data_IF_085224845108
#
_entry.id   IF_085224845108
#
_cell.length_a   1.000
_cell.length_b   1.000
_cell.length_c   1.000
_cell.angle_alpha   90.00
_cell.angle_beta   90.00
_cell.angle_gamma   90.00
#
_symmetry.space_group_name_H-M   'P 1'
#
loop_
_entity.id
_entity.type
_entity.pdbx_description
1 polymer ?
#
# COMPACT_ATOMS: atom_id res chain seq x y z
N UNK A 1 -12.54 -24.58 48.87
CA UNK A 1 -11.15 -24.09 48.78
C UNK A 1 -11.57 -22.85 47.99
N UNK A 2 -11.64 -21.69 48.24
CA UNK A 2 -12.14 -20.53 47.88
C UNK A 2 -10.23 -20.22 47.14
N UNK A 3 -9.96 -19.31 46.35
CA UNK A 3 -8.96 -18.97 46.08
C UNK A 3 -8.85 -17.49 45.72
N UNK A 4 -8.57 -16.48 46.31
CA UNK A 4 -8.52 -15.29 46.54
C UNK A 4 -7.18 -14.73 45.35
N UNK A 5 -7.71 -13.78 44.30
CA UNK A 5 -6.99 -13.16 44.05
C UNK A 5 -7.03 -11.59 44.64
N UNK A 6 -5.60 -11.35 45.34
CA UNK A 6 -5.51 -9.92 45.71
C UNK A 6 -4.93 -9.07 44.71
N UNK A 7 -5.85 -7.96 44.80
CA UNK A 7 -5.16 -6.98 44.04
C UNK A 7 -4.14 -6.09 44.57
N UNK A 8 -3.12 -5.69 43.81
CA UNK A 8 -1.66 -4.86 44.17
C UNK A 8 -1.26 -4.03 43.55
N UNK A 9 -1.95 -2.95 43.84
CA UNK A 9 -1.70 -2.28 43.96
C UNK A 9 -0.86 -1.07 42.93
N UNK A 10 -1.39 -0.37 41.87
CA UNK A 10 -0.61 0.87 41.41
C UNK A 10 0.13 1.45 41.89
N UNK A 11 1.48 1.85 41.25
CA UNK A 11 2.43 3.21 40.92
C UNK A 11 3.68 2.86 41.24
N UNK A 12 4.25 3.40 40.34
CA UNK A 12 5.09 3.96 39.37
C UNK A 12 5.99 4.20 37.56
N UNK A 13 6.10 5.01 37.65
CA UNK A 13 5.88 5.03 35.88
C UNK A 13 6.94 3.94 35.48
N UNK A 14 6.02 2.98 34.96
CA UNK A 14 6.78 1.83 34.49
C UNK A 14 6.77 1.68 33.07
N UNK A 15 7.72 1.15 32.78
CA UNK A 15 8.24 0.53 30.75
C UNK A 15 6.57 -0.45 30.88
N UNK A 16 5.68 0.13 30.12
CA UNK A 16 4.38 -1.16 29.76
C UNK A 16 5.51 -2.57 29.23
N UNK A 17 4.95 -3.75 30.04
CA UNK A 17 5.80 -4.91 29.32
C UNK A 17 4.76 -4.99 27.96
N UNK A 18 5.70 -5.50 27.41
CA UNK A 18 4.88 -6.49 25.76
C UNK A 18 4.10 -7.40 26.03
N UNK A 19 2.89 -7.93 25.31
CA UNK A 19 2.26 -8.40 25.50
C UNK A 19 3.07 -10.09 25.88
N UNK A 20 3.79 -10.16 25.08
CA UNK A 20 4.48 -11.23 25.21
C UNK A 20 5.12 -11.77 26.38
N UNK A 21 5.34 -10.51 27.18
CA UNK A 21 5.57 -10.73 28.55
C UNK A 21 7.05 -10.47 29.44
N UNK A 22 7.99 -9.77 27.81
CA UNK A 22 8.92 -9.36 27.82
C UNK A 22 9.24 -8.06 28.49
N UNK A 23 9.90 -7.35 28.91
CA UNK A 23 10.20 -5.94 29.20
C UNK A 23 11.45 -5.40 29.07
N UNK A 24 12.43 -6.94 27.85
CA UNK A 24 13.40 -5.63 27.08
C UNK A 24 13.14 -5.10 25.75
N UNK A 25 12.74 -3.81 26.26
CA UNK A 25 12.08 -3.13 25.03
C UNK A 25 13.75 -1.77 25.20
N UNK A 26 13.51 -1.89 23.56
CA UNK A 26 14.46 -0.44 22.92
C UNK A 26 13.47 0.57 22.30
N UNK A 27 14.08 1.37 22.71
CA UNK A 27 13.44 3.07 21.82
C UNK A 27 13.54 3.05 20.53
N UNK A 28 12.09 3.30 19.90
CA UNK A 28 11.84 2.88 18.67
C UNK A 28 11.65 4.52 17.95
N UNK A 29 10.44 4.96 18.98
CA UNK A 29 10.55 6.63 18.73
C UNK A 29 10.19 7.34 19.80
N UNK A 30 10.00 8.27 20.30
CA UNK A 30 9.50 9.10 21.49
C UNK A 30 7.89 8.65 22.23
N UNK A 31 7.42 8.18 21.28
CA UNK A 31 6.20 7.45 21.45
C UNK A 31 6.17 5.59 21.59
N UNK A 32 6.79 5.56 21.16
CA UNK A 32 6.97 4.01 20.47
C UNK A 32 8.06 2.92 21.10
N UNK A 33 8.20 1.88 21.67
CA UNK A 33 9.20 0.86 21.98
C UNK A 33 9.34 -0.27 21.14
N UNK A 34 10.20 -0.89 20.69
CA UNK A 34 10.37 -2.05 20.03
C UNK A 34 10.61 -2.97 21.04
N UNK A 35 9.66 -4.34 21.25
CA UNK A 35 10.06 -5.68 22.23
C UNK A 35 11.64 -6.29 21.28
N UNK A 36 12.41 -6.31 21.81
CA UNK A 36 13.05 -7.35 21.36
C UNK A 36 12.81 -8.98 20.80
N UNK A 37 12.31 -9.33 21.67
CA UNK A 37 11.78 -10.89 21.80
C UNK A 37 10.95 -10.93 20.42
N UNK A 38 9.85 -10.69 20.50
CA UNK A 38 8.62 -10.27 19.17
C UNK A 38 8.66 -9.90 18.33
N UNK A 39 9.24 -8.56 17.87
CA UNK A 39 9.24 -7.64 17.28
C UNK A 39 8.04 -6.66 17.40
N UNK A 40 7.14 -6.65 18.27
CA UNK A 40 6.15 -5.68 18.38
C UNK A 40 6.65 -4.16 18.76
N UNK A 41 5.84 -3.13 18.19
CA UNK A 41 6.14 -1.65 18.78
C UNK A 41 4.57 -2.15 19.81
N UNK A 42 5.40 -1.62 21.14
CA UNK A 42 4.57 -1.21 22.37
C UNK A 42 4.35 0.25 22.16
N UNK A 43 2.96 1.09 23.03
CA UNK A 43 2.87 2.17 22.86
C UNK A 43 3.92 2.53 24.77
N UNK A 44 4.00 3.65 24.35
CA UNK A 44 5.03 4.15 25.69
C UNK A 44 3.97 4.61 26.53
N UNK A 45 2.75 5.48 25.95
CA UNK A 45 1.97 5.96 26.26
C UNK A 45 0.43 5.76 26.48
N UNK A 46 0.61 4.54 26.53
CA UNK A 46 -1.02 3.75 26.03
C UNK A 46 -2.37 4.75 27.09
N UNK A 47 -3.74 4.56 26.79
CA UNK A 47 -4.32 5.27 27.71
C UNK A 47 -4.79 3.86 28.69
N UNK A 48 -5.17 4.07 29.74
CA UNK A 48 -5.74 2.65 30.76
C UNK A 48 -6.90 2.28 30.35
N UNK A 49 -6.51 0.89 30.92
CA UNK A 49 -7.49 0.08 30.76
C UNK A 49 -8.98 0.58 30.81
N UNK A 50 -9.37 1.33 32.05
CA UNK A 50 -10.79 2.12 32.38
C UNK A 50 -10.92 3.12 31.53
N UNK A 51 -10.35 3.63 30.58
CA UNK A 51 -10.13 4.77 29.47
C UNK A 51 -10.63 4.48 28.41
N UNK A 52 -10.47 2.47 28.27
CA UNK A 52 -10.67 2.30 27.13
C UNK A 52 -11.97 1.41 26.85
N UNK A 53 -12.78 1.24 27.93
CA UNK A 53 -14.48 1.71 28.12
C UNK A 53 -14.73 2.74 27.80
N UNK A 54 -16.35 2.39 27.75
CA UNK A 54 -17.01 3.01 26.87
C UNK A 54 -18.28 2.74 28.29
N UNK A 55 -18.72 3.70 29.12
CA UNK A 55 -19.27 4.09 30.13
C UNK A 55 -20.35 5.47 29.92
N UNK A 56 -19.41 6.35 29.47
CA UNK A 56 -20.10 7.57 28.75
C UNK A 56 -20.15 7.64 27.28
N UNK A 57 -21.08 7.44 26.27
CA UNK A 57 -20.21 7.68 24.71
C UNK A 57 -20.25 9.41 24.17
N UNK A 58 -20.46 9.97 25.20
CA UNK A 58 -20.40 11.36 25.00
C UNK A 58 -19.13 12.04 25.29
N UNK A 59 -18.14 11.29 26.11
CA UNK A 59 -17.02 11.17 26.83
C UNK A 59 -15.70 10.81 26.71
N UNK A 60 -16.42 9.66 26.53
CA UNK A 60 -15.32 8.27 26.65
C UNK A 60 -14.67 8.40 25.10
N UNK A 61 -13.31 7.50 25.36
CA UNK A 61 -12.15 7.41 24.47
C UNK A 61 -13.08 7.02 22.91
N UNK A 62 -13.80 6.03 23.36
CA UNK A 62 -14.29 4.88 21.94
C UNK A 62 -15.81 5.35 21.77
N UNK A 63 -16.05 6.43 22.29
CA UNK A 63 -17.68 6.85 22.48
C UNK A 63 -18.10 7.63 20.82
N UNK A 64 -18.58 8.38 21.06
CA UNK A 64 -19.44 8.96 19.64
C UNK A 64 -18.64 9.79 19.41
N UNK A 65 -17.75 10.68 20.06
CA UNK A 65 -17.06 11.95 19.59
C UNK A 65 -15.77 10.91 18.94
N UNK A 66 -15.06 9.97 19.56
CA UNK A 66 -13.93 9.45 18.67
C UNK A 66 -14.35 8.70 17.30
N UNK A 67 -15.88 8.46 17.09
CA UNK A 67 -16.37 7.90 15.77
C UNK A 67 -16.21 9.32 14.84
N UNK A 68 -17.17 10.31 15.24
CA UNK A 68 -17.48 11.35 14.54
C UNK A 68 -16.30 12.42 13.73
N UNK A 69 -14.67 12.42 15.18
CA UNK A 69 -13.57 13.05 14.61
C UNK A 69 -12.60 11.86 13.70
N UNK A 70 -12.59 10.83 14.00
CA UNK A 70 -12.03 10.17 13.35
C UNK A 70 -12.76 9.79 11.78
N UNK A 71 -14.00 9.33 11.70
CA UNK A 71 -14.74 9.42 10.31
C UNK A 71 -14.43 11.17 9.66
N UNK A 72 -14.08 12.06 10.28
CA UNK A 72 -14.17 13.50 9.47
C UNK A 72 -12.76 13.83 9.02
N UNK A 73 -11.67 13.85 10.10
CA UNK A 73 -10.69 14.62 10.08
C UNK A 73 -9.62 13.37 9.83
N UNK A 74 -9.77 11.93 9.68
CA UNK A 74 -8.98 11.35 9.34
C UNK A 74 -9.33 10.36 7.89
N UNK A 75 -10.73 10.28 7.59
CA UNK A 75 -11.61 9.59 6.69
C UNK A 75 -12.25 10.57 5.90
N UNK A 76 -12.37 11.65 6.22
CA UNK A 76 -12.73 13.16 5.38
C UNK A 76 -14.43 12.65 5.21
N UNK A 77 -14.87 11.67 5.55
CA UNK A 77 -16.41 11.37 5.51
C UNK A 77 -17.19 12.43 6.18
N UNK A 78 -18.17 13.15 5.79
CA UNK A 78 -18.91 14.03 6.57
C UNK A 78 -20.18 13.52 7.50
N UNK A 79 -20.56 11.79 7.15
CA UNK A 79 -21.10 11.35 8.37
C UNK A 79 -20.99 9.86 7.93
N UNK A 80 -21.70 9.57 9.00
CA UNK A 80 -21.29 7.22 8.95
C UNK A 80 -22.25 7.26 8.28
N UNK A 81 -23.29 7.78 7.24
CA UNK A 81 -23.98 7.08 6.33
C UNK A 81 -23.44 6.90 5.15
N UNK A 82 -22.80 8.60 4.86
CA UNK A 82 -21.65 7.87 3.36
C UNK A 82 -20.50 7.24 3.70
N UNK A 83 -20.15 7.41 4.75
CA UNK A 83 -19.09 6.59 5.77
C UNK A 83 -19.32 4.52 5.29
N UNK A 84 -20.35 4.20 5.84
CA UNK A 84 -20.92 2.91 6.43
C UNK A 84 -21.22 2.36 4.49
N UNK A 85 -21.50 3.36 3.65
CA UNK A 85 -21.97 2.89 2.42
C UNK A 85 -20.89 2.68 1.30
N UNK A 86 -19.66 3.39 1.49
CA UNK A 86 -18.67 3.89 0.97
C UNK A 86 -17.78 2.57 1.32
N UNK A 87 -17.86 1.83 2.46
CA UNK A 87 -17.11 0.93 3.11
C UNK A 87 -17.71 -0.39 2.38
N UNK A 88 -18.67 -0.37 2.17
CA UNK A 88 -19.58 -1.48 1.18
C UNK A 88 -19.00 -1.76 0.07
N UNK A 89 -18.76 -0.99 -0.84
CA UNK A 89 -18.32 -0.78 -1.87
C UNK A 89 -16.08 -1.07 -1.88
N UNK A 90 -15.57 -0.79 -0.92
CA UNK A 90 -13.99 -1.16 -0.78
C UNK A 90 -13.65 -1.73 0.30
N UNK A 91 -13.78 -1.87 1.67
CA UNK A 91 -13.26 -2.60 2.48
C UNK A 91 -14.31 -3.57 2.86
N UNK A 92 -15.40 -3.71 2.65
CA UNK A 92 -16.39 -4.64 3.32
C UNK A 92 -16.20 -6.12 1.77
N UNK A 93 -16.49 -5.44 0.95
CA UNK A 93 -16.17 -6.27 -0.44
C UNK A 93 -14.78 -6.92 -0.43
N UNK A 94 -13.34 -6.12 0.04
CA UNK A 94 -12.04 -6.50 -0.15
C UNK A 94 -12.23 -8.04 0.95
N UNK A 95 -12.39 -7.90 1.76
CA UNK A 95 -12.63 -8.74 3.29
C UNK A 95 -13.87 -9.79 3.04
N UNK A 96 -14.43 -9.70 2.08
CA UNK A 96 -15.64 -10.41 2.13
C UNK A 96 -15.05 -11.48 0.97
N UNK A 97 -14.17 -10.96 -0.19
CA UNK A 97 -13.82 -11.68 -1.47
C UNK A 97 -12.87 -12.91 -0.89
N UNK A 98 -12.20 -12.49 0.72
CA UNK A 98 -11.11 -13.61 1.09
C UNK A 98 -11.99 -14.44 2.16
N UNK A 99 -12.99 -13.71 3.18
CA UNK A 99 -13.58 -14.31 3.82
C UNK A 99 -14.08 -15.97 3.02
N UNK A 100 -15.19 -15.64 1.80
CA UNK A 100 -16.13 -16.67 1.07
C UNK A 100 -14.88 -17.44 0.67
N UNK A 101 -13.94 -17.05 0.16
CA UNK A 101 -13.21 -18.04 -0.30
C UNK A 101 -12.31 -19.38 1.06
N UNK A 102 -12.50 -18.91 2.01
CA UNK A 102 -12.22 -19.89 3.41
C UNK A 102 -13.20 -20.71 4.29
N UNK A 103 -14.78 -20.19 3.72
CA UNK A 103 -15.86 -20.57 4.57
C UNK A 103 -16.92 -20.24 3.38
N UNK A 104 -17.57 -21.19 2.89
CA UNK A 104 -19.55 -20.67 2.11
C UNK A 104 -20.32 -20.27 3.16
N UNK A 105 -21.02 -19.71 2.62
CA UNK A 105 -22.29 -19.71 3.39
C UNK A 105 -23.12 -21.09 3.09
N UNK A 106 -23.89 -21.71 4.03
CA UNK A 106 -24.37 -20.74 5.28
C UNK A 106 -22.68 -21.18 6.27
N UNK A 107 -22.99 -19.88 7.44
CA UNK A 107 -21.81 -20.16 8.70
C UNK A 107 -22.14 -19.27 9.09
N UNK A 108 -21.83 -19.31 10.49
CA UNK A 108 -22.06 -18.49 11.73
C UNK A 108 -20.74 -16.82 12.04
N UNK A 109 -21.20 -16.29 11.85
CA UNK A 109 -19.76 -14.91 12.05
C UNK A 109 -20.05 -14.08 12.90
N UNK A 110 -19.02 -13.82 14.11
CA UNK A 110 -18.89 -12.65 14.55
C UNK A 110 -17.70 -11.73 14.35
N UNK A 111 -18.44 -10.45 13.96
CA UNK A 111 -17.61 -9.34 13.63
C UNK A 111 -17.49 -8.62 14.84
N UNK A 112 -15.51 -8.62 15.44
CA UNK A 112 -15.60 -8.04 16.90
C UNK A 112 -14.65 -6.44 16.36
N UNK A 113 -15.20 -5.62 16.89
CA UNK A 113 -14.93 -4.06 16.33
C UNK A 113 -15.74 -3.59 15.57
N UNK A 114 -17.34 -3.97 15.28
CA UNK A 114 -17.89 -4.04 13.79
C UNK A 114 -18.31 -2.66 13.06
N UNK A 115 -18.16 -1.67 14.07
CA UNK A 115 -18.61 -0.26 13.95
C UNK A 115 -20.02 -0.03 13.82
N UNK A 116 -20.03 0.70 12.43
CA UNK A 116 -21.18 0.85 11.79
C UNK A 116 -22.03 -0.06 11.38
N UNK A 117 -21.09 -1.08 11.45
CA UNK A 117 -22.13 -2.70 10.80
C UNK A 117 -22.71 -2.97 9.41
N UNK A 118 -21.65 -2.49 8.51
CA UNK A 118 -21.95 -2.29 7.18
C UNK A 118 -21.46 -3.36 6.60
N UNK A 119 -20.29 -4.43 7.40
CA UNK A 119 -19.79 -5.89 6.87
C UNK A 119 -20.87 -6.89 7.21
N UNK A 120 -21.28 -6.95 8.69
CA UNK A 120 -22.04 -7.74 9.22
C UNK A 120 -23.13 -8.10 8.54
N UNK A 121 -23.93 -6.44 8.10
CA UNK A 121 -25.21 -6.42 6.95
C UNK A 121 -24.80 -7.60 5.33
N UNK A 122 -23.47 -6.96 4.84
CA UNK A 122 -23.24 -7.60 3.71
C UNK A 122 -22.99 -8.71 3.76
N UNK A 123 -22.45 -9.63 5.10
CA UNK A 123 -22.35 -10.79 5.23
C UNK A 123 -23.74 -11.82 5.19
N UNK A 124 -24.85 -11.21 6.05
CA UNK A 124 -26.26 -11.50 5.92
C UNK A 124 -26.85 -11.48 4.80
N UNK A 125 -26.69 -10.41 3.58
CA UNK A 125 -27.09 -10.72 2.66
C UNK A 125 -26.54 -11.62 1.71
N UNK A 126 -25.08 -11.69 1.98
CA UNK A 126 -24.57 -13.14 1.60
C UNK A 126 -25.07 -14.79 1.80
N UNK A 127 -25.89 -14.43 2.95
CA UNK A 127 -26.58 -16.03 3.34
C UNK A 127 -25.68 -16.41 4.80
N UNK A 128 -25.17 -15.69 5.26
CA UNK A 128 -24.66 -16.03 6.27
C UNK A 128 -25.77 -15.57 7.74
N UNK A 129 -25.21 -16.34 9.14
CA UNK A 129 -25.52 -16.04 10.14
C UNK A 129 -24.67 -14.66 10.73
N UNK A 130 -24.56 -13.64 10.58
CA UNK A 130 -23.88 -12.86 10.95
C UNK A 130 -23.93 -11.87 12.08
N UNK A 131 -23.27 -11.50 13.26
CA UNK A 131 -23.37 -10.71 14.33
C UNK A 131 -22.34 -9.09 14.82
N UNK A 132 -22.23 -8.55 15.26
CA UNK A 132 -21.28 -7.81 15.53
C UNK A 132 -21.29 -7.42 17.08
N UNK A 133 -19.57 -6.57 17.24
CA UNK A 133 -19.57 -6.61 18.89
C UNK A 133 -18.81 -5.26 18.62
N UNK A 134 -19.46 -4.40 19.39
CA UNK A 134 -19.15 -2.73 19.56
C UNK A 134 -19.31 -2.14 20.46
N UNK A 135 -18.56 -1.18 20.89
CA UNK A 135 -18.25 -0.75 22.42
C UNK A 135 -18.90 0.53 22.46
N UNK A 136 -19.32 1.14 21.28
CA UNK A 136 -20.29 2.73 21.38
C UNK A 136 -22.03 2.16 21.03
N UNK A 137 -22.77 2.69 21.83
CA UNK A 137 -23.85 2.55 22.03
C UNK A 137 -24.62 3.32 20.68
N UNK A 138 -24.51 4.32 20.54
CA UNK A 138 -24.37 5.23 19.40
C UNK A 138 -24.28 4.54 17.95
N UNK A 139 -22.85 4.05 18.15
CA UNK A 139 -22.73 2.93 16.43
C UNK A 139 -23.70 1.90 16.57
N UNK A 140 -23.50 0.71 17.59
CA UNK A 140 -24.91 0.20 17.64
C UNK A 140 -26.25 0.45 17.49
N UNK A 141 -26.85 1.59 18.00
CA UNK A 141 -28.05 1.95 17.94
C UNK A 141 -28.23 2.43 16.51
N UNK A 142 -26.86 2.95 15.63
CA UNK A 142 -27.20 3.14 14.30
C UNK A 142 -27.40 1.41 13.32
N UNK A 143 -26.14 0.84 14.06
CA UNK A 143 -26.05 -0.39 12.71
C UNK A 143 -27.57 -0.99 13.03
N UNK A 144 -28.42 -1.25 14.42
CA UNK A 144 -29.19 -1.95 14.40
C UNK A 144 -30.56 -1.19 13.23
N UNK A 145 -30.64 0.66 13.47
CA UNK A 145 -31.73 1.16 12.91
C UNK A 145 -31.67 1.29 11.61
N UNK A 146 -30.08 1.21 10.83
CA UNK A 146 -30.08 1.67 9.69
C UNK A 146 -29.83 -0.22 8.87
N UNK A 147 -29.17 -1.01 9.20
CA UNK A 147 -28.89 -2.31 8.68
C UNK A 147 -29.73 -3.59 8.65
N UNK A 148 -30.34 -3.25 10.59
CA UNK A 148 -31.57 -4.66 11.11
C UNK A 148 -30.63 -5.51 11.70
N UNK A 149 -29.27 -5.50 11.74
CA UNK A 149 -28.20 -6.57 12.19
C UNK A 149 -28.36 -6.89 13.78
N UNK A 150 -28.12 -8.18 14.48
CA UNK A 150 -27.96 -8.19 15.53
C UNK A 150 -26.23 -7.21 16.29
N UNK A 151 -25.96 -6.64 17.18
CA UNK A 151 -24.97 -6.23 17.80
C UNK A 151 -24.92 -6.30 19.51
N UNK A 152 -23.69 -6.60 19.71
CA UNK A 152 -23.86 -7.07 21.17
C UNK A 152 -22.95 -5.87 21.71
N UNK A 153 -22.96 -5.18 22.51
CA UNK A 153 -22.77 -3.69 23.11
C UNK A 153 -21.99 -4.25 24.35
N UNK A 154 -20.29 -4.17 23.55
CA UNK A 154 -19.36 -3.98 24.73
C UNK A 154 -17.81 -4.88 24.68
N UNK A 155 -17.54 -4.64 25.22
CA UNK A 155 -15.91 -6.15 25.39
C UNK A 155 -16.68 -7.32 25.19
N UNK A 156 -15.82 -8.16 23.90
CA UNK A 156 -16.03 -9.51 23.95
C UNK A 156 -16.14 -10.71 25.10
N UNK A 157 -14.87 -10.14 26.43
CA UNK A 157 -15.33 -10.90 27.55
C UNK A 157 -16.44 -10.95 27.97
N UNK A 158 -17.24 -9.63 27.70
CA UNK A 158 -18.44 -9.63 28.63
C UNK A 158 -20.06 -10.31 28.13
N UNK A 159 -19.72 -10.89 26.99
CA UNK A 159 -20.49 -11.22 25.75
C UNK A 159 -20.82 -12.71 26.19
N UNK A 160 -21.76 -13.51 26.30
CA UNK A 160 -22.02 -15.25 26.71
C UNK A 160 -22.35 -15.18 25.30
N UNK A 161 -21.63 -15.79 24.77
CA UNK A 161 -21.51 -16.88 23.86
C UNK A 161 -21.79 -18.31 23.80
N UNK A 162 -22.17 -18.82 23.46
CA UNK A 162 -21.86 -20.67 23.32
C UNK A 162 -20.34 -20.85 22.99
N UNK A 163 -19.49 -21.55 23.35
CA UNK A 163 -18.48 -22.16 22.98
C UNK A 163 -18.30 -23.16 21.88
N UNK A 164 -17.52 -22.51 21.15
CA UNK A 164 -17.81 -24.00 19.53
C UNK A 164 -18.73 -23.56 18.98
N UNK A 165 -19.49 -22.31 19.08
CA UNK A 165 -20.73 -21.92 18.27
C UNK A 165 -20.73 -21.17 16.75
N UNK A 166 -18.99 -20.45 16.66
CA UNK A 166 -19.13 -20.02 15.71
C UNK A 166 -18.10 -20.54 14.16
N UNK A 167 -17.92 -20.17 13.16
CA UNK A 167 -17.23 -20.57 12.36
C UNK A 167 -16.30 -19.63 11.75
N UNK A 168 -16.55 -18.45 11.86
CA UNK A 168 -15.56 -17.14 11.58
C UNK A 168 -15.93 -16.24 12.59
N UNK A 169 -14.44 -15.76 13.06
CA UNK A 169 -14.14 -14.26 13.68
C UNK A 169 -13.35 -13.50 13.39
N UNK A 170 -14.17 -12.51 13.00
CA UNK A 170 -13.33 -11.33 11.88
C UNK A 170 -12.99 -9.92 12.53
N UNK A 171 -11.69 -9.81 12.95
CA UNK A 171 -11.69 -8.46 13.24
C UNK A 171 -10.57 -7.75 12.66
N UNK A 172 -11.12 -6.74 12.04
CA UNK A 172 -10.57 -5.45 11.06
C UNK A 172 -9.93 -4.15 11.74
N UNK A 173 -9.09 -3.72 11.96
CA UNK A 173 -7.98 -3.23 12.74
C UNK A 173 -8.48 -2.78 14.05
N UNK A 174 -8.73 -3.92 15.02
CA UNK A 174 -9.14 -3.77 16.17
C UNK A 174 -8.11 -4.37 17.11
N UNK A 175 -7.06 -5.41 16.32
CA UNK A 175 -5.99 -5.90 17.24
C UNK A 175 -4.92 -5.42 18.10
N UNK A 176 -4.82 -3.88 17.30
CA UNK A 176 -4.09 -3.23 17.46
C UNK A 176 -4.50 -2.63 19.06
N UNK A 177 -5.40 -2.03 19.07
CA UNK A 177 -6.26 -1.42 19.73
C UNK A 177 -6.59 -2.11 21.36
N UNK A 178 -6.41 -3.83 21.53
CA UNK A 178 -6.74 -4.53 22.60
C UNK A 178 -5.72 -4.11 23.25
N UNK A 179 -5.76 -4.02 24.87
CA UNK A 179 -5.04 -3.98 25.79
C UNK A 179 -4.73 -5.15 26.47
N UNK A 180 -4.79 -6.06 26.28
CA UNK A 180 -4.56 -7.49 26.56
C UNK A 180 -5.20 -8.62 24.97
N UNK A 181 -4.28 -8.47 23.88
CA UNK A 181 -4.76 -8.87 22.80
C UNK A 181 -4.60 -10.55 22.96
N UNK A 182 -3.86 -11.24 24.00
CA UNK A 182 -3.87 -12.75 24.41
C UNK A 182 -4.85 -12.93 24.66
N UNK A 183 -5.70 -12.47 26.00
CA UNK A 183 -6.51 -13.07 26.35
C UNK A 183 -8.02 -13.13 25.32
N UNK A 184 -7.84 -11.56 24.81
CA UNK A 184 -8.96 -11.71 23.31
C UNK A 184 -8.85 -12.81 22.45
N UNK A 185 -7.77 -13.04 22.43
CA UNK A 185 -7.24 -14.03 20.85
C UNK A 185 -7.94 -15.51 21.52
N UNK A 186 -8.20 -15.78 22.87
CA UNK A 186 -7.97 -16.79 23.85
C UNK A 186 -9.35 -17.20 23.88
N UNK A 187 -10.36 -15.90 23.89
CA UNK A 187 -11.81 -16.20 23.95
C UNK A 187 -12.31 -16.05 22.67
N UNK A 188 -11.53 -15.48 21.65
CA UNK A 188 -12.40 -16.11 20.32
C UNK A 188 -12.06 -16.98 19.76
N UNK A 189 -10.93 -18.17 20.24
CA UNK A 189 -10.41 -18.98 19.78
C UNK A 189 -11.47 -20.45 20.72
N UNK A 190 -11.95 -20.08 21.90
CA UNK A 190 -12.76 -20.54 22.88
C UNK A 190 -14.11 -20.53 21.79
N UNK A 191 -14.77 -19.54 21.65
CA UNK A 191 -15.94 -19.61 20.40
C UNK A 191 -15.91 -19.98 18.98
N UNK A 192 -14.69 -20.14 18.92
CA UNK A 192 -14.79 -20.74 17.34
C UNK A 192 -15.08 -22.64 17.29
N UNK A 193 -15.85 -23.18 16.31
CA UNK A 193 -15.61 -24.44 15.94
C UNK A 193 -14.14 -25.08 15.90
N UNK A 194 -13.66 -26.40 15.98
CA UNK A 194 -12.81 -27.05 15.77
C UNK A 194 -11.90 -26.44 13.98
N UNK A 195 -12.92 -26.37 13.61
CA UNK A 195 -12.41 -26.15 12.11
C UNK A 195 -13.01 -24.54 11.67
N UNK A 196 -13.51 -23.88 12.76
CA UNK A 196 -12.94 -22.38 12.47
C UNK A 196 -12.11 -21.55 12.34
N UNK A 197 -11.80 -20.41 12.24
CA UNK A 197 -10.98 -19.44 11.78
C UNK A 197 -11.19 -18.07 12.40
N UNK A 198 -9.58 -17.15 12.35
CA UNK A 198 -9.45 -16.02 12.67
C UNK A 198 -9.54 -15.30 11.43
N UNK A 199 -10.14 -14.03 10.65
CA UNK A 199 -9.77 -13.54 9.68
C UNK A 199 -9.42 -11.91 10.51
N UNK A 200 -7.96 -11.25 10.71
CA UNK A 200 -7.57 -10.43 10.76
C UNK A 200 -7.14 -9.52 10.02
N UNK A 201 -7.43 -8.32 9.85
CA UNK A 201 -6.54 -7.19 9.58
C UNK A 201 -6.19 -5.97 10.47
N UNK A 202 -4.76 -5.83 10.38
CA UNK A 202 -3.99 -4.66 11.74
C UNK A 202 -2.66 -4.11 10.64
N UNK A 203 -2.53 -3.07 11.28
CA UNK A 203 -0.79 -2.62 10.82
C UNK A 203 0.11 -3.48 11.01
N UNK A 204 1.32 -3.37 10.03
CA UNK A 204 1.90 -4.22 10.00
C UNK A 204 3.36 -3.57 9.93
N UNK A 205 3.63 -3.50 10.90
CA UNK A 205 5.25 -3.20 11.65
C UNK A 205 6.36 -4.03 11.14
N UNK A 206 6.89 -3.47 9.49
CA UNK A 206 7.73 -3.77 8.56
C UNK A 206 9.13 -3.70 9.74
N UNK A 207 9.37 -5.35 10.35
CA UNK A 207 11.25 -5.04 11.54
C UNK A 207 12.26 -4.76 10.21
N UNK A 208 13.26 -4.25 10.71
CA UNK A 208 14.35 -3.69 10.55
C UNK A 208 14.59 -2.49 10.16
N UNK A 209 13.38 -1.54 9.83
CA UNK A 209 12.95 -0.04 9.53
C UNK A 209 12.98 0.49 11.19
N UNK A 210 14.23 1.42 11.24
CA UNK A 210 14.21 2.44 11.94
C UNK A 210 12.73 3.49 12.36
N UNK A 211 12.96 4.42 12.88
CA UNK A 211 11.92 5.54 12.54
C UNK A 211 12.13 6.66 11.63
N UNK A 212 13.73 6.43 11.40
CA UNK A 212 14.33 7.70 10.65
C UNK A 212 13.80 7.13 9.26
N UNK A 213 14.45 5.79 8.95
CA UNK A 213 14.08 5.26 7.69
C UNK A 213 12.64 5.16 7.00
N UNK A 214 11.42 5.36 8.26
CA UNK A 214 9.98 5.37 7.74
C UNK A 214 9.99 6.74 7.64
N UNK A 215 10.25 7.81 8.42
CA UNK A 215 10.42 9.33 8.45
C UNK A 215 10.92 9.84 6.36
N UNK A 216 11.99 9.35 6.56
CA UNK A 216 12.85 9.35 5.20
C UNK A 216 12.16 9.01 3.89
N UNK A 217 11.22 8.14 4.17
CA UNK A 217 10.46 6.86 3.22
C UNK A 217 9.65 7.37 2.93
N UNK A 218 9.12 8.64 3.61
CA UNK A 218 7.76 8.88 3.83
C UNK A 218 6.43 7.95 4.25
N UNK A 219 7.10 6.53 4.98
CA UNK A 219 5.69 5.68 4.78
C UNK A 219 4.49 5.80 5.28
N UNK A 220 3.56 5.35 4.88
CA UNK A 220 2.23 5.54 5.53
C UNK A 220 1.91 4.81 6.61
N UNK A 221 3.02 3.92 7.17
CA UNK A 221 2.90 3.43 8.42
C UNK A 221 3.07 4.44 9.81
N UNK A 222 3.71 5.73 9.27
CA UNK A 222 3.84 6.98 10.57
C UNK A 222 2.49 7.09 10.79
N UNK A 223 1.05 7.20 10.17
CA UNK A 223 -0.04 7.25 10.34
C UNK A 223 -0.67 6.60 11.24
N UNK A 224 0.33 5.12 11.64
CA UNK A 224 -0.64 4.30 12.23
C UNK A 224 0.14 4.51 14.06
N UNK A 225 1.21 5.19 13.97
CA UNK A 225 1.86 5.55 15.70
C UNK A 225 1.39 6.37 16.28
N UNK A 226 0.16 6.12 16.45
CA UNK A 226 -0.77 6.49 17.64
C UNK A 226 -0.83 6.29 18.82
N UNK A 227 -0.20 6.75 19.59
CA UNK A 227 0.12 5.94 20.86
C UNK A 227 -0.97 5.35 22.10
N UNK A 228 -1.87 6.78 22.22
CA UNK A 228 -3.33 6.41 22.36
C UNK A 228 -4.22 5.78 21.94
N UNK A 229 -3.99 4.91 20.78
CA UNK A 229 -4.96 4.03 20.40
C UNK A 229 -4.39 2.47 19.87
N UNK A 230 -3.02 2.71 19.36
CA UNK A 230 -2.46 1.57 18.47
C UNK A 230 -2.19 1.27 19.96
N UNK A 231 -2.05 0.08 20.82
CA UNK A 231 -1.42 -0.42 21.96
C UNK A 231 -0.10 -1.14 21.71
N UNK A 232 -0.42 -1.98 20.86
CA UNK A 232 0.33 -2.95 19.98
C UNK A 232 0.61 -2.87 18.57
N UNK A 233 1.60 -2.15 17.93
CA UNK A 233 1.71 -2.46 16.85
C UNK A 233 2.83 -4.03 16.26
N UNK A 234 1.75 -4.87 15.63
CA UNK A 234 2.29 -5.88 15.35
C UNK A 234 3.48 -6.38 14.45
N UNK A 235 4.42 -6.86 14.01
CA UNK A 235 5.25 -7.40 13.05
C UNK A 235 4.49 -9.19 12.94
N UNK A 236 4.71 -9.23 11.36
CA UNK A 236 4.17 -10.60 11.04
C UNK A 236 5.25 -12.01 12.12
N UNK A 237 6.17 -11.82 12.76
CA UNK A 237 7.14 -12.44 13.59
C UNK A 237 5.77 -12.32 14.82
N UNK A 238 6.00 -11.54 15.19
CA UNK A 238 4.87 -11.24 16.30
C UNK A 238 3.05 -11.73 16.32
N UNK A 239 3.14 -11.55 15.70
CA UNK A 239 1.57 -12.47 14.74
C UNK A 239 1.62 -13.82 14.80
N UNK A 240 2.42 -14.15 14.06
CA UNK A 240 2.79 -15.68 13.93
C UNK A 240 2.82 -16.78 15.50
N UNK A 241 3.76 -15.72 15.92
CA UNK A 241 4.18 -16.32 17.68
C UNK A 241 3.14 -16.38 18.62
N UNK A 242 2.26 -15.03 18.19
CA UNK A 242 0.76 -15.04 19.53
C UNK A 242 0.14 -16.13 19.32
N UNK A 243 -0.59 -16.40 17.58
CA UNK A 243 -0.95 -17.65 17.38
C UNK A 243 -0.75 -19.15 17.65
N UNK A 244 0.60 -18.83 17.22
CA UNK A 244 1.26 -20.15 17.57
C UNK A 244 1.46 -20.77 19.19
N UNK A 245 1.37 -19.78 19.92
CA UNK A 245 1.81 -19.65 21.43
C UNK A 245 0.19 -20.47 22.01
N UNK A 246 -0.99 -19.59 21.51
CA UNK A 246 -2.09 -20.02 21.78
C UNK A 246 -2.75 -21.31 21.01
N UNK A 247 -2.13 -22.30 19.60
CA UNK A 247 -2.23 -23.09 19.51
C UNK A 247 -2.71 -23.48 18.43
N UNK A 248 -2.48 -21.84 17.72
CA UNK A 248 -2.75 -21.86 16.33
C UNK A 248 -2.05 -22.28 15.21
N UNK A 249 -1.76 -22.63 14.38
CA UNK A 249 -0.62 -23.29 13.61
C UNK A 249 -1.14 -22.81 12.01
N UNK A 250 -1.62 -22.61 11.58
CA UNK A 250 -2.20 -22.40 10.29
C UNK A 250 -2.51 -20.95 9.84
N UNK A 251 -1.46 -20.11 9.26
CA UNK A 251 -1.67 -18.86 9.60
C UNK A 251 -1.24 -18.23 8.06
N UNK A 252 -2.06 -18.08 7.00
CA UNK A 252 -2.09 -17.75 5.67
C UNK A 252 -2.29 -16.27 6.01
N UNK A 253 -1.24 -15.79 5.10
CA UNK A 253 -1.16 -14.16 4.89
C UNK A 253 -1.87 -13.97 3.63
N UNK A 254 -2.93 -13.08 3.11
CA UNK A 254 -3.57 -12.52 2.32
C UNK A 254 -2.64 -11.34 2.39
N UNK A 255 -3.59 -10.54 0.79
CA UNK A 255 -3.49 -9.43 0.62
C UNK A 255 -4.27 -8.56 1.27
N UNK A 256 -3.41 -7.46 2.12
CA UNK A 256 -4.45 -6.17 2.87
C UNK A 256 -5.08 -5.44 2.00
N UNK A 257 -6.32 -4.63 2.17
CA UNK A 257 -6.62 -3.54 1.34
C UNK A 257 -5.51 -2.46 1.22
N UNK A 258 -4.45 -2.21 2.23
CA UNK A 258 -3.66 -1.04 2.55
C UNK A 258 -2.46 -1.87 3.16
N UNK A 259 -2.06 -2.87 1.54
CA UNK A 259 -0.40 -3.52 1.52
C UNK A 259 0.43 -2.50 2.09
N UNK A 260 0.31 -1.44 1.94
CA UNK A 260 1.55 -0.60 1.87
C UNK A 260 1.83 -0.52 3.99
N UNK A 261 1.02 -0.53 4.29
CA UNK A 261 0.85 -0.59 6.26
C UNK A 261 0.01 -1.50 7.09
N UNK A 262 -1.08 -1.99 6.23
CA UNK A 262 -1.73 -3.32 6.94
C UNK A 262 -0.68 -4.33 6.34
N UNK A 263 -1.41 -5.78 7.52
CA UNK A 263 -1.54 -7.08 7.10
C UNK A 263 -2.76 -7.39 7.44
N UNK A 264 -3.12 -8.46 6.18
CA UNK A 264 -4.00 -9.28 6.34
C UNK A 264 -3.71 -10.50 6.61
N UNK A 265 -4.48 -11.62 7.03
CA UNK A 265 -4.46 -12.88 7.75
C UNK A 265 -5.38 -13.90 8.41
N UNK A 266 -6.03 -15.61 7.82
CA UNK A 266 -6.38 -16.12 8.10
C UNK A 266 -5.67 -17.50 8.88
N UNK A 267 -6.13 -17.51 9.99
CA UNK A 267 -5.60 -18.32 11.02
C UNK A 267 -6.26 -19.42 11.85
N UNK A 268 -6.05 -20.35 11.63
CA UNK A 268 -6.91 -21.84 12.16
C UNK A 268 -6.31 -22.86 12.98
N UNK A 269 -6.66 -23.83 13.66
CA UNK A 269 -6.09 -24.34 14.14
C UNK A 269 -5.91 -25.66 13.24
N UNK A 270 -6.93 -25.85 12.29
CA UNK A 270 -6.74 -26.79 11.42
C UNK A 270 -6.38 -26.54 9.72
N UNK A 271 -5.63 -27.18 8.90
CA UNK A 271 -5.20 -26.89 7.39
C UNK A 271 -6.78 -26.25 7.24
N UNK A 272 -6.59 -25.12 6.65
CA UNK A 272 -8.21 -24.24 5.77
C UNK A 272 -8.30 -25.19 4.22
N UNK A 273 -8.72 -25.22 3.43
CA UNK A 273 -8.87 -25.26 2.07
C UNK A 273 -9.60 -23.91 1.55
N UNK A 274 -9.38 -24.23 0.31
CA UNK A 274 -9.84 -22.52 -0.38
C UNK A 274 -11.10 -23.22 -1.18
N UNK A 275 -11.82 -22.56 -1.28
CA UNK A 275 -12.84 -22.60 -2.47
C UNK A 275 -12.73 -21.86 -3.89
N UNK A 276 -12.73 -22.80 -4.98
CA UNK A 276 -12.82 -21.87 -6.36
C UNK A 276 -13.72 -20.90 -6.73
N UNK A 277 -13.61 -20.08 -7.74
CA UNK A 277 -14.80 -19.17 -7.91
C UNK A 277 -16.47 -19.65 -8.44
N UNK A 278 -16.07 -20.90 -8.97
CA UNK A 278 -17.01 -21.34 -9.54
C UNK A 278 -17.92 -22.06 -8.39
N UNK A 279 -17.14 -22.69 -7.23
CA UNK A 279 -17.41 -23.13 -5.68
C UNK A 279 -18.69 -21.60 -5.06
N UNK A 280 -17.42 -20.50 -5.06
CA UNK A 280 -18.01 -19.59 -4.30
C UNK A 280 -19.38 -18.78 -5.18
N UNK A 281 -19.26 -19.22 -6.35
CA UNK A 281 -20.45 -18.18 -7.03
C UNK A 281 -21.80 -19.98 -6.72
N UNK A 282 -21.25 -20.47 -7.06
CA UNK A 282 -22.75 -21.65 -6.60
C UNK A 282 -22.74 -21.39 -5.29
N UNK A 283 -22.21 -21.54 -4.32
CA UNK A 283 -22.69 -21.21 -2.83
C UNK A 283 -23.68 -19.99 -2.74
N UNK A 284 -23.33 -18.80 -3.35
CA UNK A 284 -23.66 -17.54 -3.51
C UNK A 284 -25.17 -17.67 -4.18
N UNK A 285 -25.29 -18.06 -5.13
CA UNK A 285 -26.92 -18.23 -6.30
C UNK A 285 -27.15 -19.01 -5.52
N UNK A 286 -26.89 -20.31 -4.60
CA UNK A 286 -27.76 -21.03 -3.80
C UNK A 286 -28.96 -20.33 -3.12
N UNK A 287 -28.50 -18.47 -2.38
CA UNK A 287 -29.04 -18.10 -1.48
C UNK A 287 -29.93 -16.58 -1.99
N UNK A 288 -30.98 -16.18 -2.41
CA UNK A 288 -31.69 -15.44 -3.25
C UNK A 288 -31.58 -14.35 -3.07
N UNK A 289 -30.92 -13.66 -1.59
CA UNK A 289 -30.43 -12.26 -1.73
C UNK A 289 -29.31 -11.89 -1.98
N UNK A 290 -28.11 -12.88 -2.81
CA UNK A 290 -26.94 -13.10 -2.97
C UNK A 290 -26.37 -12.22 -4.04
N UNK A 291 -27.50 -11.89 -4.62
CA UNK A 291 -27.53 -11.29 -6.07
C UNK A 291 -26.74 -10.17 -6.16
N UNK A 292 -26.91 -9.35 -5.17
CA UNK A 292 -26.14 -8.13 -4.96
C UNK A 292 -25.09 -8.26 -4.60
N UNK A 293 -24.91 -8.91 -3.66
CA UNK A 293 -23.40 -9.40 -3.38
C UNK A 293 -22.57 -9.81 -4.68
N UNK A 294 -22.87 -10.90 -5.88
CA UNK A 294 -22.33 -11.14 -6.70
C UNK A 294 -22.01 -10.28 -7.22
N UNK A 295 -23.20 -9.53 -8.08
CA UNK A 295 -22.98 -7.99 -8.70
C UNK A 295 -21.93 -7.27 -7.64
N UNK A 296 -21.96 -6.96 -7.02
CA UNK A 296 -20.68 -6.47 -6.22
C UNK A 296 -19.11 -6.82 -6.31
N UNK A 297 -19.07 -8.14 -6.25
CA UNK A 297 -17.88 -8.91 -6.60
C UNK A 297 -17.15 -8.69 -7.58
N UNK A 298 -18.22 -8.85 -9.32
CA UNK A 298 -18.52 -8.77 -10.18
C UNK A 298 -17.67 -7.34 -10.28
N UNK A 299 -18.19 -6.24 -10.06
CA UNK A 299 -17.62 -4.90 -10.20
C UNK A 299 -16.28 -5.09 -9.50
N UNK A 300 -15.94 -5.45 -8.11
CA UNK A 300 -14.47 -5.21 -7.96
C UNK A 300 -13.59 -6.17 -8.77
N UNK A 301 -13.91 -7.14 -9.13
CA UNK A 301 -12.56 -7.95 -10.40
C UNK A 301 -12.77 -6.89 -11.92
N UNK A 302 -13.79 -6.17 -11.67
CA UNK A 302 -13.56 -5.10 -13.08
C UNK A 302 -13.11 -4.24 -12.58
N UNK A 303 -13.09 -3.43 -11.42
CA UNK A 303 -12.12 -2.74 -11.07
C UNK A 303 -10.97 -2.95 -10.80
N UNK A 304 -10.12 -4.19 -10.24
CA UNK A 304 -8.87 -4.82 -10.38
C UNK A 304 -8.23 -4.85 -11.56
N UNK A 305 -9.12 -5.68 -12.39
CA UNK A 305 -8.67 -5.67 -13.62
C UNK A 305 -8.62 -4.20 -14.39
N UNK A 306 -9.50 -3.49 -14.41
CA UNK A 306 -8.70 -2.05 -14.87
C UNK A 306 -7.49 -1.33 -14.27
N UNK A 307 -7.62 -1.08 -12.65
CA UNK A 307 -6.13 -0.92 -12.40
C UNK A 307 -5.27 -1.46 -12.80
N UNK A 308 -5.16 -3.06 -13.08
CA UNK A 308 -3.93 -3.36 -13.60
C UNK A 308 -3.51 -3.24 -14.95
N UNK A 309 -4.58 -2.36 -15.58
CA UNK A 309 -4.39 -1.93 -17.18
C UNK A 309 -3.80 -0.78 -16.87
N UNK A 310 -4.44 -0.17 -15.97
CA UNK A 310 -4.06 1.24 -15.85
C UNK A 310 -2.16 1.60 -15.22
N UNK A 311 -1.96 0.52 -14.72
CA UNK A 311 -0.73 0.29 -13.84
C UNK A 311 0.56 0.18 -15.30
N UNK A 312 -0.15 -0.91 -16.27
CA UNK A 312 0.48 -1.37 -17.71
C UNK A 312 0.64 0.18 -18.00
N UNK A 313 -0.29 0.61 -18.35
CA UNK A 313 -0.43 1.99 -19.24
C UNK A 313 0.63 2.97 -18.43
N UNK A 314 0.58 3.54 -17.21
CA UNK A 314 1.50 4.17 -16.48
C UNK A 314 2.70 4.15 -16.87
N UNK A 315 3.23 2.88 -16.56
CA UNK A 315 4.48 2.30 -16.91
C UNK A 315 5.08 2.45 -18.25
N UNK A 316 4.52 1.41 -19.06
CA UNK A 316 4.99 2.52 -20.66
C UNK A 316 4.64 3.87 -20.83
N UNK A 317 3.57 4.50 -20.49
CA UNK A 317 4.04 5.99 -20.69
C UNK A 317 5.29 6.45 -19.67
N UNK A 318 5.97 6.25 -19.01
CA UNK A 318 6.91 6.34 -18.34
C UNK A 318 8.50 5.96 -18.85
N UNK A 319 8.08 4.67 -19.35
CA UNK A 319 9.22 4.24 -20.46
C UNK A 319 9.55 5.10 -21.34
N UNK A 320 8.37 5.61 -22.15
CA UNK A 320 8.20 6.61 -23.61
C UNK A 320 8.95 7.87 -23.54
N UNK A 321 8.60 8.24 -22.05
CA UNK A 321 8.96 9.22 -21.50
C UNK A 321 10.60 9.49 -21.28
N UNK A 322 11.02 8.42 -20.60
CA UNK A 322 12.47 8.41 -20.92
C UNK A 322 12.85 8.12 -21.94
N UNK A 323 12.19 6.96 -23.28
CA UNK A 323 13.18 7.62 -24.59
C UNK A 323 12.77 8.67 -25.11
N UNK A 324 11.91 9.80 -25.02
CA UNK A 324 11.60 10.85 -25.65
C UNK A 324 12.82 11.57 -24.64
N UNK A 325 12.94 11.68 -23.52
CA UNK A 325 14.47 12.18 -23.14
C UNK A 325 15.18 12.23 -23.80
N UNK A 326 15.78 11.13 -23.77
CA UNK A 326 17.16 10.78 -24.65
C UNK A 326 17.09 10.65 -25.94
N UNK A 327 16.70 10.39 -26.70
CA UNK A 327 16.28 10.91 -28.04
C UNK A 327 16.48 12.20 -28.44
N UNK A 328 15.54 13.15 -26.99
CA UNK A 328 15.81 14.68 -27.30
C UNK A 328 17.14 15.27 -27.11
N UNK A 329 18.02 14.30 -26.01
CA UNK A 329 19.54 15.02 -26.02
C UNK A 329 20.22 14.73 -26.74
N UNK A 330 20.35 13.40 -27.66
CA UNK A 330 20.74 12.93 -29.29
C UNK A 330 20.70 13.85 -29.74
N UNK A 331 19.00 14.14 -30.31
CA UNK A 331 18.65 15.56 -31.15
C UNK A 331 19.57 17.40 -30.98
N UNK A 332 19.76 16.92 -30.07
CA UNK A 332 20.26 18.67 -29.53
C UNK A 332 22.02 18.38 -29.87
N UNK A 333 22.46 17.23 -29.41
CA UNK A 333 23.90 17.47 -30.13
C UNK A 333 24.12 16.70 -31.25
N UNK A 334 23.09 16.12 -32.21
CA UNK A 334 23.26 16.19 -33.63
C UNK A 334 23.29 17.63 -34.40
N UNK A 335 22.01 18.82 -33.78
CA UNK A 335 21.70 19.89 -34.13
C UNK A 335 23.26 20.67 -33.92
N UNK A 336 23.99 20.66 -32.41
CA UNK A 336 25.51 21.26 -32.50
C UNK A 336 26.19 20.79 -33.37
N UNK A 337 26.17 19.69 -33.30
CA UNK A 337 27.63 18.69 -34.66
C UNK A 337 26.72 19.52 -35.79
N UNK A 338 25.83 19.59 -36.25
CA UNK A 338 25.52 19.95 -37.65
C UNK A 338 25.96 21.39 -38.12
N UNK A 339 25.63 22.44 -37.02
CA UNK A 339 26.27 23.82 -37.26
C UNK A 339 27.61 23.62 -37.41
N UNK A 340 28.49 22.82 -36.17
CA UNK A 340 29.70 23.15 -36.63
C UNK A 340 30.39 22.81 -37.84
N UNK A 341 29.85 21.44 -38.31
CA UNK A 341 29.66 20.59 -39.84
C UNK A 341 29.48 22.40 -40.84
N UNK A 342 28.13 22.49 -40.30
CA UNK A 342 27.97 23.97 -42.04
C UNK A 342 29.27 24.88 -42.04
N UNK A 343 29.52 25.34 -40.50
CA UNK A 343 30.74 26.58 -40.59
C UNK A 343 31.78 25.97 -40.82
N UNK A 344 32.22 24.67 -41.11
CA UNK A 344 33.44 24.15 -41.65
C UNK A 344 33.39 23.98 -43.01
N UNK A 345 32.26 23.69 -43.88
CA UNK A 345 31.94 23.17 -44.95
C UNK A 345 32.39 24.82 -45.79
N UNK A 346 31.62 26.34 -44.58
CA UNK A 346 31.56 27.36 -45.38
C UNK A 346 33.34 27.96 -45.43
N UNK A 347 34.39 27.63 -44.42
CA UNK A 347 35.61 27.77 -44.01
C UNK A 347 36.62 27.13 -45.31
N UNK A 348 36.12 25.74 -45.87
CA UNK A 348 36.70 25.19 -46.86
C UNK A 348 36.13 25.64 -48.11
N UNK A 349 34.78 26.10 -48.75
CA UNK A 349 34.58 26.63 -49.55
C UNK A 349 35.08 28.09 -49.88
N UNK A 350 35.63 28.83 -48.89
CA UNK A 350 36.20 30.01 -49.13
C UNK A 350 37.56 29.77 -49.32
N UNK A 351 37.95 28.86 -48.60
CA UNK A 351 39.68 28.44 -49.24
C UNK A 351 40.16 27.92 -50.63
N UNK A 352 39.04 27.66 -50.99
CA UNK A 352 38.75 26.41 -52.34
C UNK A 352 38.34 27.48 -53.43
N UNK A 353 37.72 28.70 -53.10
CA UNK A 353 37.86 30.14 -53.75
C UNK A 353 39.25 30.69 -54.30
N UNK A 354 39.71 30.66 -52.71
CA UNK A 354 40.75 31.65 -52.53
C UNK A 354 42.18 30.57 -53.55
N UNK A 355 42.11 29.42 -53.29
CA UNK A 355 42.96 28.61 -54.37
C UNK A 355 42.76 28.53 -55.55
N UNK A 356 41.18 28.81 -56.04
CA UNK A 356 40.87 28.54 -57.92
C UNK A 356 41.37 30.02 -58.04
N UNK A 357 41.04 31.28 -57.56
CA UNK A 357 41.67 32.01 -58.17
C UNK A 357 43.19 32.32 -58.18
N UNK A 358 44.35 31.74 -56.83
CA UNK A 358 45.51 31.59 -57.18
C UNK A 358 45.61 31.23 -58.21
N UNK A 359 45.33 29.84 -58.52
CA UNK A 359 45.61 29.06 -60.06
C UNK A 359 45.29 29.84 -61.42
N UNK A 360 44.67 30.45 -61.23
CA UNK A 360 43.25 31.51 -62.13
C UNK A 360 44.58 32.49 -62.55
N UNK A 361 45.16 32.91 -61.51
CA UNK A 361 46.55 34.06 -61.77
C UNK A 361 47.62 33.28 -62.05
N UNK A 362 48.11 32.51 -61.64
CA UNK A 362 49.30 31.37 -62.21
C UNK A 362 49.23 31.12 -63.47
N UNK A 363 48.11 30.80 -63.89
CA UNK A 363 48.01 30.39 -64.61
C UNK A 363 48.26 31.52 -66.56
N UNK A 364 47.20 32.57 -65.89
CA UNK A 364 47.70 33.83 -66.32
C UNK A 364 48.78 34.58 -66.61
N UNK A 365 49.34 34.24 -65.30
CA UNK A 365 51.12 34.19 -65.74
C UNK A 365 52.21 33.13 -66.46
N UNK A 366 51.97 32.53 -66.60
CA UNK A 366 52.61 31.31 -67.11
C UNK A 366 52.03 31.49 -68.56
N UNK A 367 51.19 31.88 -69.05
CA UNK A 367 51.10 32.36 -70.45
C UNK A 367 51.31 33.34 -71.07
N UNK A 368 51.46 34.43 -70.20
CA UNK A 368 52.10 36.02 -70.11
C UNK A 368 53.33 35.56 -70.68
N UNK A 369 54.72 35.06 -69.79
CA UNK A 369 55.96 34.23 -69.99
C UNK A 369 55.92 33.87 -71.26
N UNK A 370 55.05 32.48 -71.27
CA UNK A 370 55.17 31.62 -72.67
C UNK A 370 55.52 32.84 -73.82
N UNK A 371 54.39 34.04 -74.03
CA UNK A 371 53.90 35.05 -74.49
C UNK A 371 55.47 35.25 -75.32
N UNK A 372 55.98 36.20 -73.68
CA UNK A 372 57.47 36.74 -74.04
C UNK A 372 58.67 35.79 -74.26
N UNK A 373 58.63 34.64 -73.98
CA UNK A 373 59.45 33.98 -74.79
C UNK A 373 59.41 33.45 -75.96
N UNK A 374 58.16 33.11 -76.72
CA UNK A 374 58.15 32.72 -77.67
C UNK A 374 58.50 34.54 -78.74
N UNK A 375 58.09 35.84 -78.27
CA UNK A 375 58.26 36.85 -78.86
C UNK A 375 60.40 37.03 -78.51
N UNK A 376 60.64 36.82 -77.24
CA UNK A 376 62.43 36.56 -77.56
C UNK A 376 63.01 35.75 -78.06
N UNK A 377 62.35 34.36 -78.41
CA UNK A 377 62.74 33.37 -79.05
C UNK A 377 62.97 33.89 -81.24
N UNK A 378 61.66 34.64 -81.36
CA UNK A 378 61.53 34.97 -81.97
C UNK A 378 62.36 36.68 -82.71
N UNK A 379 63.24 37.34 -81.71
CA UNK A 379 64.01 38.30 -81.87
C UNK A 379 64.98 37.52 -82.10
N UNK A 380 65.68 36.46 -81.31
CA UNK A 380 66.32 35.78 -81.36
C UNK A 380 67.32 35.52 -82.42
N UNK A 381 65.98 34.60 -83.22
CA UNK A 381 66.07 33.96 -84.30
C UNK A 381 66.39 35.13 -85.21
N UNK A 382 65.66 36.37 -84.74
CA UNK A 382 65.87 37.22 -86.27
C UNK A 382 66.99 37.69 -86.21
N UNK A 383 67.58 38.34 -85.29
CA UNK A 383 68.71 38.69 -85.02
C UNK A 383 70.00 37.56 -85.44
N UNK A 384 69.68 36.61 -84.92
CA UNK A 384 70.89 35.27 -85.54
C UNK A 384 70.78 35.04 -86.99
N UNK A 385 69.46 35.37 -87.57
CA UNK A 385 69.20 35.18 -88.90
C UNK A 385 69.96 36.75 -89.71
N UNK A 386 69.82 37.56 -89.55
CA UNK A 386 70.47 39.38 -89.82
C UNK A 386 71.79 39.11 -89.86
N UNK A 387 72.86 38.25 -88.45
CA UNK A 387 74.12 37.90 -88.58
C UNK A 387 74.64 36.54 -89.46
N UNK A 388 73.25 36.01 -89.80
CA UNK A 388 73.77 34.97 -91.06
C UNK A 388 73.88 36.01 -92.63
N UNK A 389 72.79 36.64 -92.86
CA UNK A 389 72.99 37.46 -93.74
C UNK A 389 73.67 39.12 -94.00
N UNK A 390 74.73 39.11 -92.82
CA UNK A 390 75.19 40.34 -92.82
C UNK A 390 76.72 39.94 -92.51
#
# INVERSE_FOLDING_TARGET
>A
MLFLWQEKECKEIGMHNCWCGNSNLSTFSSKYAECKVCGTLVSLNPLSTDQLFVHDDEVDFYGKQYWLDHQSQDLGFPDIYIRSRKDLTERNIHWFRTLVRYRLPPGDVLEIGCGHGSFVAFMQQAGYQSSGVEMSQWVVSFGEKTFGIPVYLGPLENIDLSKGSLDVIVMMDVLEHLPNPVTTLQNCLELLRPDGFLLIQTPEFKEGKTYSDLVDLQSPFLGMLQPDEHLNLFSRRSIVRILNELGVKNILFEQAIFADYDMFLVASRVQLETHSSEQVEAALLAHPQSRMTLALLDLRERELALAETLQDSEQDRAARLEQIIILTQQLKEAEVNRQLHITQVEALTQQVEVSTQQVEALTQQVEALNQQLNEKSGIYWLEKLKKLFS
#
